data_IF_320183061808
#
_entry.id   IF_320183061808
#
_cell.length_a   1.000
_cell.length_b   1.000
_cell.length_c   1.000
_cell.angle_alpha   90.00
_cell.angle_beta   90.00
_cell.angle_gamma   90.00
#
_symmetry.space_group_name_H-M   'P 1'
#
loop_
_entity.id
_entity.type
_entity.pdbx_description
1 polymer ?
#
# COMPACT_ATOMS: atom_id res chain seq x y z
N UNK A 1 3.54 -17.72 -6.10
CA UNK A 1 4.13 -18.34 -7.04
C UNK A 1 3.56 -18.41 -8.90
N UNK A 2 2.47 -18.33 -8.62
CA UNK A 2 2.17 -18.70 -9.65
C UNK A 2 1.99 -17.29 -10.86
N UNK A 3 2.14 -16.56 -10.50
CA UNK A 3 1.64 -14.38 -10.88
C UNK A 3 3.22 -14.46 -11.17
N UNK A 4 4.81 -15.05 -10.43
CA UNK A 4 5.32 -14.35 -10.54
C UNK A 4 6.26 -15.61 -11.84
N UNK A 5 5.64 -16.63 -12.09
CA UNK A 5 6.22 -17.22 -13.27
C UNK A 5 5.45 -17.17 -14.48
N UNK A 6 3.87 -16.83 -14.14
CA UNK A 6 3.06 -16.13 -15.78
C UNK A 6 3.48 -14.95 -16.35
N UNK A 7 4.27 -14.12 -15.11
CA UNK A 7 4.83 -12.78 -15.63
C UNK A 7 6.33 -12.53 -15.67
N UNK A 8 6.99 -13.86 -15.49
CA UNK A 8 8.00 -13.95 -15.58
C UNK A 8 9.00 -13.14 -15.23
N UNK A 9 8.78 -12.86 -13.57
CA UNK A 9 9.34 -11.63 -12.76
C UNK A 9 10.78 -12.67 -12.77
N UNK A 10 12.13 -12.03 -12.76
CA UNK A 10 13.31 -12.60 -12.25
C UNK A 10 13.20 -11.81 -10.32
N UNK A 11 13.50 -10.61 -10.96
CA UNK A 11 13.82 -9.47 -9.67
C UNK A 11 12.30 -9.28 -8.88
N UNK A 12 11.81 -10.31 -8.79
CA UNK A 12 10.69 -10.64 -7.41
C UNK A 12 11.01 -11.62 -6.65
N UNK A 13 11.24 -11.27 -5.38
CA UNK A 13 11.41 -12.80 -4.09
C UNK A 13 10.01 -12.64 -3.36
N UNK A 14 9.85 -13.88 -2.88
CA UNK A 14 8.42 -13.98 -2.53
C UNK A 14 9.00 -15.01 -1.11
N UNK A 15 8.73 -14.08 -0.08
CA UNK A 15 8.87 -14.15 1.30
C UNK A 15 7.94 -14.67 2.38
N UNK A 16 7.85 -15.71 2.36
CA UNK A 16 6.80 -16.56 3.53
C UNK A 16 6.71 -15.89 4.59
N UNK A 17 5.68 -15.33 5.41
CA UNK A 17 5.04 -15.42 6.40
C UNK A 17 4.15 -14.48 6.42
N UNK A 18 4.68 -13.49 8.15
CA UNK A 18 3.61 -12.30 8.53
C UNK A 18 4.52 -11.34 8.27
N UNK A 19 4.17 -9.51 8.28
CA UNK A 19 4.75 -8.79 8.55
C UNK A 19 4.43 -8.45 10.23
N UNK A 20 5.27 -7.86 10.86
CA UNK A 20 7.06 -7.33 10.50
C UNK A 20 7.93 -8.71 10.60
N UNK A 21 7.53 -9.63 10.80
CA UNK A 21 8.49 -10.77 11.73
C UNK A 21 9.12 -11.10 10.68
N UNK A 22 8.32 -11.11 8.88
CA UNK A 22 8.98 -11.80 8.22
C UNK A 22 9.84 -10.78 7.28
N UNK A 23 9.96 -9.80 7.82
CA UNK A 23 10.82 -8.61 7.02
C UNK A 23 12.24 -7.90 7.82
N UNK A 24 12.14 -8.83 8.84
CA UNK A 24 13.17 -8.85 9.90
C UNK A 24 14.21 -8.40 9.07
N UNK A 25 14.96 -9.72 7.93
CA UNK A 25 16.11 -10.20 7.48
C UNK A 25 16.17 -9.63 6.21
N UNK A 26 15.05 -8.65 5.85
CA UNK A 26 15.42 -8.11 4.37
C UNK A 26 16.39 -6.51 4.30
N UNK A 27 16.84 -6.16 3.65
CA UNK A 27 17.40 -5.20 3.24
C UNK A 27 16.54 -3.58 3.55
N UNK A 28 17.35 -2.92 3.97
CA UNK A 28 16.38 -1.64 4.17
C UNK A 28 15.76 -1.17 2.46
N UNK A 29 14.22 -0.14 2.99
CA UNK A 29 13.75 -0.65 1.74
C UNK A 29 13.68 0.80 1.63
N UNK A 30 13.59 1.33 0.11
CA UNK A 30 13.66 3.02 -0.37
C UNK A 30 11.93 3.04 -0.44
N UNK A 31 11.33 1.64 -0.44
CA UNK A 31 9.84 1.85 -0.83
C UNK A 31 8.92 0.86 0.10
N UNK A 32 8.23 1.38 0.57
CA UNK A 32 6.99 -0.16 0.92
C UNK A 32 5.75 0.10 0.65
N UNK A 33 5.25 -1.18 -0.24
CA UNK A 33 3.39 -0.77 -0.49
C UNK A 33 2.71 -1.77 0.45
N UNK A 34 1.73 -0.88 0.94
CA UNK A 34 0.73 -1.80 1.94
C UNK A 34 -0.42 -1.75 1.73
N UNK A 35 -0.63 -3.44 0.74
CA UNK A 35 -1.87 -3.80 0.42
C UNK A 35 -2.55 -4.11 1.65
N UNK A 36 -2.55 -4.58 2.41
CA UNK A 36 -2.81 -4.85 3.85
C UNK A 36 -2.78 -5.10 5.18
N UNK A 37 -2.60 -4.95 6.19
CA UNK A 37 -1.50 -4.33 7.15
C UNK A 37 -2.71 -6.25 8.58
N UNK A 38 -3.54 -6.70 8.52
CA UNK A 38 -4.31 -7.92 9.02
C UNK A 38 -3.90 -7.32 10.74
N UNK A 39 -4.38 -6.12 10.60
CA UNK A 39 -4.46 -5.02 11.94
C UNK A 39 -3.23 -5.11 12.49
N UNK A 40 -1.82 -5.07 11.98
CA UNK A 40 -0.39 -4.44 12.28
C UNK A 40 -0.51 -3.94 11.82
N UNK A 41 -1.21 -2.46 11.53
CA UNK A 41 -0.18 -1.36 11.18
C UNK A 41 0.81 -0.78 11.39
N UNK A 42 0.77 -0.16 12.94
CA UNK A 42 1.73 0.31 13.71
C UNK A 42 2.94 -0.69 13.68
N UNK A 43 3.20 -1.96 14.01
CA UNK A 43 4.26 -2.87 13.83
C UNK A 43 4.89 -3.00 12.59
N UNK A 44 4.26 -2.81 11.81
CA UNK A 44 4.72 -3.03 10.08
C UNK A 44 5.22 -1.36 9.74
N UNK A 45 4.49 -0.04 10.23
CA UNK A 45 4.99 1.00 10.17
C UNK A 45 6.80 1.39 11.09
N UNK A 46 6.61 1.03 11.99
CA UNK A 46 7.94 1.08 13.20
C UNK A 46 8.87 0.07 12.55
N UNK A 47 8.65 -1.08 11.92
CA UNK A 47 9.95 -2.19 11.38
C UNK A 47 10.02 -1.17 10.18
N UNK A 48 9.28 -0.79 9.23
CA UNK A 48 9.83 -0.03 8.38
C UNK A 48 10.76 1.63 8.23
N UNK A 49 10.17 1.98 9.37
CA UNK A 49 11.42 3.22 9.31
C UNK A 49 12.28 2.83 10.82
N UNK A 50 12.00 1.67 11.02
CA UNK A 50 13.82 1.66 11.71
C UNK A 50 14.41 1.40 11.06
N UNK A 51 14.25 0.26 9.91
CA UNK A 51 15.44 -0.07 8.92
C UNK A 51 15.55 1.45 7.95
N UNK A 52 14.61 2.35 7.59
CA UNK A 52 14.96 3.62 6.88
C UNK A 52 14.34 4.20 7.94
N UNK A 53 14.13 5.56 8.06
CA UNK A 53 13.75 6.68 8.56
C UNK A 53 13.23 7.58 7.45
N UNK A 54 13.45 7.33 6.56
CA UNK A 54 13.95 8.09 5.14
C UNK A 54 12.46 7.29 4.12
N UNK A 55 11.84 6.36 4.56
CA UNK A 55 11.42 5.71 3.60
C UNK A 55 9.92 5.91 3.59
N UNK A 56 9.86 5.93 1.50
CA UNK A 56 8.14 6.03 1.41
C UNK A 56 7.63 5.29 1.38
N UNK A 57 6.20 4.89 2.25
CA UNK A 57 5.22 4.42 2.27
C UNK A 57 3.54 4.71 1.63
N UNK A 58 3.24 3.90 0.54
CA UNK A 58 2.44 3.75 0.18
C UNK A 58 1.53 2.50 0.80
N UNK A 59 0.18 3.32 1.04
CA UNK A 59 -1.30 1.85 1.67
C UNK A 59 -2.04 2.47 0.61
N UNK A 60 -2.97 1.11 0.97
CA UNK A 60 -4.07 1.32 0.17
C UNK A 60 -5.15 0.88 1.75
N UNK A 61 -6.57 1.42 1.31
CA UNK A 61 -7.42 1.08 1.90
C UNK A 61 -9.37 1.29 1.38
N UNK A 62 -9.70 -0.02 2.20
CA UNK A 62 -11.23 0.10 1.83
C UNK A 62 -12.11 -0.01 2.33
N UNK A 63 -11.42 -0.61 3.74
CA UNK A 63 -12.28 -0.74 4.91
C UNK A 63 -12.38 0.76 5.68
N UNK A 64 -13.21 1.12 6.46
CA UNK A 64 -13.62 2.54 7.24
C UNK A 64 -12.11 2.31 8.52
N UNK A 65 -12.29 1.23 8.99
CA UNK A 65 -10.69 0.93 9.82
C UNK A 65 -9.73 1.23 9.60
N UNK A 66 -9.46 0.85 8.14
CA UNK A 66 -8.14 0.90 7.77
C UNK A 66 -8.29 2.24 7.12
N UNK A 67 -8.43 2.68 7.18
CA UNK A 67 -8.96 4.37 6.79
C UNK A 67 -8.90 5.52 8.02
N UNK A 68 -9.64 5.29 9.14
CA UNK A 68 -9.10 5.36 10.24
C UNK A 68 -7.99 5.24 11.16
N UNK A 69 -7.55 4.19 11.16
CA UNK A 69 -5.82 3.54 11.54
C UNK A 69 -4.97 4.25 10.68
N UNK A 70 -4.78 4.39 9.22
CA UNK A 70 -3.92 5.17 8.36
C UNK A 70 -4.25 6.77 8.82
N UNK A 71 -5.61 7.20 8.15
CA UNK A 71 -5.79 8.64 9.13
C UNK A 71 -5.34 9.04 10.34
N UNK A 72 -5.25 8.04 11.10
CA UNK A 72 -4.30 8.77 12.68
C UNK A 72 -3.01 8.63 12.68
N UNK A 73 -2.15 7.86 11.64
CA UNK A 73 -0.55 7.96 11.83
C UNK A 73 -0.41 9.28 10.38
N UNK A 74 -1.11 9.84 10.05
CA UNK A 74 -0.83 10.62 9.20
C UNK A 74 0.29 12.37 9.62
N UNK A 75 -0.62 12.04 10.88
CA UNK A 75 0.32 13.17 11.53
C UNK A 75 1.54 12.90 11.92
N UNK A 76 2.32 11.43 11.58
CA UNK A 76 3.55 10.91 12.71
C UNK A 76 4.45 11.10 11.65
N UNK A 77 4.02 11.95 10.29
CA UNK A 77 4.78 11.97 8.97
C UNK A 77 4.92 13.52 8.36
N UNK A 78 6.40 13.93 8.28
CA UNK A 78 6.35 15.42 7.64
C UNK A 78 5.66 15.75 6.39
N UNK A 79 5.68 14.44 5.66
CA UNK A 79 4.93 14.41 4.50
C UNK A 79 3.67 13.41 4.69
N UNK A 80 2.74 13.84 4.53
CA UNK A 80 1.12 12.90 4.75
C UNK A 80 0.25 13.35 3.40
N UNK A 81 -0.44 12.44 2.36
CA UNK A 81 -1.30 12.76 1.30
C UNK A 81 -2.52 11.62 1.20
N UNK A 82 -3.54 11.83 1.56
CA UNK A 82 -4.47 10.58 1.59
C UNK A 82 -5.38 11.39 -0.10
N UNK A 83 -5.46 10.17 -1.08
CA UNK A 83 -6.01 10.33 -1.98
C UNK A 83 -7.35 8.95 -2.25
N UNK A 84 -8.80 9.80 -2.50
CA UNK A 84 -9.76 9.12 -2.39
C UNK A 84 -9.98 8.95 -3.96
N UNK A 85 -10.15 7.32 -4.36
CA UNK A 85 -10.34 6.84 -5.76
C UNK A 85 -11.02 6.19 -6.05
N UNK A 86 -12.46 6.81 -7.04
CA UNK A 86 -13.49 6.20 -7.30
C UNK A 86 -13.45 5.68 -8.82
N UNK A 87 -13.57 4.90 -9.58
CA UNK A 87 -13.95 4.65 -10.94
C UNK A 87 -14.82 4.02 -11.06
N UNK A 88 -14.98 4.43 -12.66
CA UNK A 88 -16.47 3.11 -13.39
C UNK A 88 -15.70 3.09 -14.26
N UNK A 89 -15.91 1.18 -14.56
CA UNK A 89 -15.38 0.44 -16.26
C UNK A 89 -16.64 0.38 -17.14
N UNK A 90 -16.21 0.17 -18.37
CA UNK A 90 -17.27 0.12 -19.43
C UNK A 90 -17.24 -1.35 -19.52
N UNK A 91 -18.95 -1.89 -19.37
CA UNK A 91 -19.15 -3.18 -19.52
C UNK A 91 -20.01 -3.72 -20.88
N UNK A 92 -19.93 -4.49 -21.95
CA UNK A 92 -20.76 -4.29 -22.92
C UNK A 92 -21.83 -5.13 -22.55
N UNK A 93 -22.73 -4.91 -23.16
CA UNK A 93 -24.12 -4.70 -22.79
C UNK A 93 -24.71 -4.92 -24.01
N UNK A 94 -25.02 -5.77 -24.86
CA UNK A 94 -25.43 -5.94 -26.34
C UNK A 94 -24.30 -4.87 -26.96
N UNK A 95 -25.48 -3.95 -27.71
CA UNK A 95 -25.02 -3.02 -28.79
C UNK A 95 -24.26 -1.88 -27.65
N UNK A 96 -24.42 -2.04 -25.90
CA UNK A 96 -24.20 -0.88 -25.38
C UNK A 96 -23.17 -0.91 -24.63
N UNK A 97 -22.76 0.16 -23.42
CA UNK A 97 -22.04 0.07 -22.68
C UNK A 97 -22.55 0.00 -21.17
N UNK A 98 -22.38 -0.26 -19.99
CA UNK A 98 -23.03 -0.43 -18.95
C UNK A 98 -21.39 0.04 -18.33
N UNK A 99 -21.53 1.52 -17.92
CA UNK A 99 -20.80 1.92 -16.87
C UNK A 99 -20.95 1.33 -15.03
N UNK A 100 -19.91 0.62 -14.81
CA UNK A 100 -19.92 -0.16 -13.56
C UNK A 100 -18.79 0.57 -12.61
N UNK A 101 -19.65 0.93 -11.42
CA UNK A 101 -18.47 1.88 -9.99
C UNK A 101 -17.56 0.40 -9.84
N UNK A 102 -16.38 0.73 -9.44
CA UNK A 102 -15.66 -0.25 -8.26
C UNK A 102 -15.80 1.01 -7.03
N UNK A 103 -15.99 -0.55 -5.87
CA UNK A 103 -15.40 0.24 -4.55
C UNK A 103 -14.17 1.33 -4.95
N UNK A 104 -14.82 2.64 -3.75
CA UNK A 104 -13.52 3.71 -3.82
C UNK A 104 -12.59 3.03 -2.86
N UNK A 105 -11.47 3.59 -3.13
CA UNK A 105 -10.19 3.10 -2.84
C UNK A 105 -9.08 4.49 -2.03
N UNK A 106 -8.68 3.99 -0.65
CA UNK A 106 -8.14 5.43 -0.43
C UNK A 106 -6.70 5.10 -0.39
N UNK A 107 -5.76 5.82 -0.88
CA UNK A 107 -4.15 5.49 -1.18
C UNK A 107 -3.86 6.95 -0.34
N UNK A 108 -3.15 6.05 0.70
CA UNK A 108 -2.22 6.97 1.56
C UNK A 108 -0.56 7.07 1.21
N UNK A 109 -0.25 8.74 1.11
CA UNK A 109 1.60 8.41 0.91
C UNK A 109 1.84 9.18 2.13
N UNK A 110 3.15 8.51 2.56
CA UNK A 110 3.23 8.95 4.06
C UNK A 110 4.99 8.83 4.23
N UNK A 111 5.52 9.62 4.31
CA UNK A 111 7.33 9.94 4.41
C UNK A 111 7.40 10.58 5.30
N UNK A 112 8.97 10.66 5.99
CA UNK A 112 9.55 11.49 6.37
C UNK A 112 11.02 11.74 5.99
N UNK A 113 10.94 13.09 6.02
CA UNK A 113 11.97 13.96 4.83
C UNK A 113 11.36 14.76 4.24
N UNK A 114 11.59 16.05 3.23
CA UNK A 114 11.74 16.42 2.30
C UNK A 114 11.28 15.67 1.29
N UNK A 115 9.90 16.11 1.34
CA UNK A 115 9.35 15.26 -0.52
C UNK A 115 10.53 16.01 -1.52
N UNK A 116 11.03 15.26 -2.61
CA UNK A 116 11.84 15.61 -3.60
C UNK A 116 10.93 16.51 -4.15
N UNK A 117 11.61 18.06 -4.52
CA UNK A 117 11.28 18.77 -5.29
C UNK A 117 11.18 18.71 -6.72
#
# INVERSE_FOLDING_TARGET
EENRKKFQLENLYIVPGSAPDACIDLPAPTHVFLGGTAGKLDAVLSAALEKNPNVRIVATAVTLESVGALSACMKDFSVSECVSMQVSRGKAAGPYHLMQGQNPVYIFTLQNGSAPV
#
